data_IF_422912202729
#
_entry.id   IF_422912202729
#
_cell.length_a   1.000
_cell.length_b   1.000
_cell.length_c   1.000
_cell.angle_alpha   90.00
_cell.angle_beta   90.00
_cell.angle_gamma   90.00
#
_symmetry.space_group_name_H-M   'P 1'
#
loop_
_entity.id
_entity.type
_entity.pdbx_description
1 polymer ?
#
# COMPACT_ATOMS: atom_id res chain seq x y z
N UNK A 1 -38.24 -9.09 53.33
CA UNK A 1 -37.47 -10.03 54.03
C UNK A 1 -36.00 -9.91 53.52
N UNK A 2 -35.24 -8.95 53.86
CA UNK A 2 -34.27 -9.27 55.44
C UNK A 2 -33.27 -10.55 55.15
N UNK A 3 -32.02 -9.69 54.96
CA UNK A 3 -30.94 -10.44 56.03
C UNK A 3 -29.93 -11.82 55.27
N UNK A 4 -28.70 -12.15 54.78
CA UNK A 4 -27.73 -11.77 55.63
C UNK A 4 -26.11 -12.02 54.97
N UNK A 5 -25.69 -10.94 54.99
CA UNK A 5 -24.05 -10.72 55.89
C UNK A 5 -23.00 -11.86 55.87
N UNK A 6 -21.79 -11.58 55.10
CA UNK A 6 -20.37 -12.07 56.00
C UNK A 6 -19.97 -13.20 56.01
N UNK A 7 -18.49 -13.71 55.63
CA UNK A 7 -17.01 -13.56 56.20
C UNK A 7 -16.09 -14.68 54.78
N UNK A 8 -15.08 -14.32 54.07
CA UNK A 8 -13.53 -13.65 55.05
C UNK A 8 -13.28 -15.12 55.69
N UNK A 9 -11.94 -15.96 55.28
CA UNK A 9 -10.75 -15.52 55.81
C UNK A 9 -9.98 -16.97 55.13
N UNK A 10 -8.62 -16.70 54.43
CA UNK A 10 -7.36 -16.75 55.03
C UNK A 10 -7.18 -18.53 53.99
N UNK A 11 -6.24 -18.86 53.52
CA UNK A 11 -4.58 -18.96 54.04
C UNK A 11 -3.41 -18.78 52.93
N UNK A 12 -2.45 -18.41 53.35
CA UNK A 12 -0.99 -18.41 52.24
C UNK A 12 -0.40 -19.88 52.34
N UNK A 13 0.45 -20.39 51.29
CA UNK A 13 1.63 -20.46 51.47
C UNK A 13 2.89 -21.15 50.25
N UNK A 14 3.80 -20.43 49.97
CA UNK A 14 5.45 -21.35 49.52
C UNK A 14 5.39 -21.93 48.16
N UNK A 15 5.83 -21.27 47.20
CA UNK A 15 7.67 -21.54 47.00
C UNK A 15 8.22 -22.65 46.26
N UNK A 16 8.14 -23.07 45.60
CA UNK A 16 9.53 -23.62 44.62
C UNK A 16 9.90 -22.97 43.18
N UNK A 17 11.28 -22.64 43.51
CA UNK A 17 12.45 -21.80 42.67
C UNK A 17 12.23 -22.40 40.76
N UNK A 18 11.95 -22.00 39.79
CA UNK A 18 12.84 -22.22 38.47
C UNK A 18 13.21 -20.92 37.71
N UNK A 19 14.78 -21.08 37.55
CA UNK A 19 15.71 -20.00 36.85
C UNK A 19 15.18 -19.03 36.44
N UNK A 20 15.88 -18.09 35.92
CA UNK A 20 15.58 -17.23 34.70
C UNK A 20 16.69 -17.65 33.21
N UNK A 21 15.76 -18.01 32.41
CA UNK A 21 16.02 -18.28 31.04
C UNK A 21 16.38 -16.36 30.72
N UNK A 22 17.73 -16.07 30.28
CA UNK A 22 18.20 -14.86 29.41
C UNK A 22 18.18 -15.35 28.33
N UNK A 23 16.83 -15.25 27.75
CA UNK A 23 16.20 -15.03 26.13
C UNK A 23 16.12 -13.52 25.78
N UNK A 24 17.63 -13.71 24.87
CA UNK A 24 17.75 -12.40 24.48
C UNK A 24 16.46 -12.04 23.88
N UNK A 25 15.62 -10.79 24.22
CA UNK A 25 14.98 -10.13 23.54
C UNK A 25 15.53 -9.06 22.56
N UNK A 26 14.98 -9.93 21.58
CA UNK A 26 15.44 -8.83 20.02
C UNK A 26 14.30 -7.88 20.06
N UNK A 27 14.42 -6.58 20.21
CA UNK A 27 13.76 -5.62 20.07
C UNK A 27 12.53 -5.75 19.14
N UNK A 28 11.61 -5.54 19.19
CA UNK A 28 10.34 -5.86 18.61
C UNK A 28 10.85 -4.88 17.19
N UNK A 29 10.51 -5.01 16.00
CA UNK A 29 10.45 -4.39 15.10
C UNK A 29 9.52 -2.67 15.39
N UNK A 30 10.06 -1.49 15.97
CA UNK A 30 9.27 -0.42 16.35
C UNK A 30 8.83 -0.41 14.50
N UNK A 31 7.09 -0.87 14.86
CA UNK A 31 6.38 -0.52 13.53
C UNK A 31 5.48 0.88 14.55
N UNK A 32 6.65 2.39 13.70
CA UNK A 32 6.63 3.31 13.57
C UNK A 32 4.93 3.51 13.03
N UNK A 33 4.24 3.66 13.32
CA UNK A 33 2.65 4.26 13.35
C UNK A 33 2.90 5.59 12.56
N UNK A 34 2.79 6.33 11.48
CA UNK A 34 3.26 7.38 10.93
C UNK A 34 2.16 8.06 11.88
N UNK A 35 2.27 9.42 12.18
CA UNK A 35 1.62 10.73 12.83
C UNK A 35 0.91 11.37 11.33
N UNK A 36 -0.26 11.63 11.72
CA UNK A 36 -0.64 12.35 11.03
C UNK A 36 0.41 13.93 10.28
N UNK A 37 0.97 13.63 9.05
CA UNK A 37 1.86 14.50 8.67
C UNK A 37 3.31 14.21 8.62
N UNK A 38 3.51 13.43 8.81
CA UNK A 38 4.50 12.26 7.98
C UNK A 38 4.06 12.15 6.36
N UNK A 39 4.77 12.52 5.56
CA UNK A 39 4.70 12.15 3.68
C UNK A 39 4.87 10.83 4.17
N UNK A 40 4.30 9.57 2.92
CA UNK A 40 4.33 8.23 2.91
C UNK A 40 6.05 8.39 2.51
N UNK A 41 6.38 7.50 3.43
CA UNK A 41 7.85 6.89 3.00
C UNK A 41 8.20 5.68 2.33
N UNK A 42 8.43 5.40 0.98
CA UNK A 42 8.95 4.67 0.02
C UNK A 42 9.38 3.19 1.06
N UNK A 43 9.52 2.19 0.89
CA UNK A 43 10.19 0.64 1.50
C UNK A 43 11.22 1.19 1.32
N UNK A 44 12.60 1.00 2.50
CA UNK A 44 14.00 0.39 1.40
C UNK A 44 13.89 -0.52 0.50
N UNK A 45 15.16 -0.63 -0.24
CA UNK A 45 15.50 -1.63 -1.35
C UNK A 45 16.64 -2.32 -1.71
N UNK A 46 16.83 -3.21 -2.66
CA UNK A 46 17.78 -3.93 -3.08
C UNK A 46 17.61 -4.12 -4.14
N UNK A 47 19.33 -4.29 -4.23
CA UNK A 47 20.00 -4.66 -6.23
C UNK A 47 18.71 -6.09 -6.11
N UNK A 48 18.06 -5.86 -7.84
CA UNK A 48 17.60 -7.01 -8.20
C UNK A 48 18.11 -7.08 -9.65
N UNK A 49 17.40 -8.37 -10.23
CA UNK A 49 18.09 -8.58 -11.53
C UNK A 49 17.77 -7.72 -12.69
N UNK A 50 18.12 -7.85 -14.06
CA UNK A 50 17.60 -7.06 -14.97
C UNK A 50 17.14 -5.80 -15.28
N UNK A 51 17.79 -4.91 -14.12
CA UNK A 51 17.49 -3.31 -14.33
C UNK A 51 16.63 -3.26 -13.13
N UNK A 52 15.81 -4.53 -12.29
CA UNK A 52 14.95 -4.17 -11.40
C UNK A 52 15.71 -3.76 -9.70
N UNK A 53 14.67 -2.79 -9.04
CA UNK A 53 15.37 -2.78 -7.72
C UNK A 53 14.16 -3.33 -7.04
N UNK A 54 14.42 -3.80 -5.88
CA UNK A 54 13.52 -4.84 -5.33
C UNK A 54 13.19 -4.40 -4.15
N UNK A 55 11.52 -4.15 -3.69
CA UNK A 55 11.31 -3.28 -1.87
C UNK A 55 11.66 -4.21 -1.46
N UNK A 56 12.23 -3.97 0.02
CA UNK A 56 12.63 -4.81 1.16
C UNK A 56 11.52 -4.32 2.10
N UNK A 57 10.50 -5.30 2.41
CA UNK A 57 9.73 -5.45 3.48
C UNK A 57 8.30 -4.69 3.00
N UNK A 58 8.48 -4.13 1.70
CA UNK A 58 7.03 -3.64 1.27
C UNK A 58 5.63 -3.85 1.87
N UNK A 59 5.15 -2.72 2.83
CA UNK A 59 3.45 -3.18 3.86
C UNK A 59 2.76 -4.01 2.52
N UNK A 60 1.91 -4.78 2.55
CA UNK A 60 0.85 -4.80 2.00
C UNK A 60 -0.81 -3.71 2.57
N UNK A 61 -1.06 -3.17 1.39
CA UNK A 61 -2.27 -2.41 2.04
C UNK A 61 -3.56 -3.33 1.32
N UNK A 62 -4.68 -3.25 2.34
CA UNK A 62 -5.50 -3.77 2.38
C UNK A 62 -6.83 -3.01 2.94
N UNK A 63 -8.10 -2.94 1.81
CA UNK A 63 -9.46 -2.07 2.85
C UNK A 63 -9.00 -1.73 4.19
N UNK A 64 -8.87 -2.56 4.91
CA UNK A 64 -8.37 -2.42 6.56
C UNK A 64 -7.52 -1.15 6.76
N UNK A 65 -6.40 -1.20 6.11
CA UNK A 65 -5.45 -0.37 6.55
C UNK A 65 -5.65 0.57 5.96
N UNK A 66 -6.23 1.40 4.75
CA UNK A 66 -6.05 2.37 3.54
C UNK A 66 -7.44 3.63 3.74
N UNK A 67 -8.15 2.84 4.91
CA UNK A 67 -9.63 4.35 5.54
C UNK A 67 -8.57 5.81 5.38
N UNK A 68 -7.96 5.61 6.14
CA UNK A 68 -7.31 7.48 6.25
C UNK A 68 -6.38 8.07 5.45
N UNK A 69 -5.79 6.35 4.51
CA UNK A 69 -4.57 6.88 3.84
C UNK A 69 -4.22 7.63 2.51
N UNK A 70 -3.44 8.58 2.73
CA UNK A 70 -3.33 9.10 1.35
C UNK A 70 -2.02 10.01 1.13
N UNK A 71 -1.06 8.90 0.56
CA UNK A 71 0.28 9.37 0.68
C UNK A 71 0.82 10.89 -0.49
N UNK A 72 -0.16 11.04 -0.96
CA UNK A 72 0.48 12.17 -2.26
C UNK A 72 1.04 11.71 -3.77
N UNK A 73 1.92 12.57 -3.92
CA UNK A 73 2.19 12.02 -5.22
C UNK A 73 3.70 12.84 -5.88
N UNK A 74 4.84 12.63 -4.58
CA UNK A 74 5.64 13.16 -4.65
C UNK A 74 7.01 12.62 -4.89
N UNK A 75 6.52 11.02 -4.45
CA UNK A 75 7.29 9.96 -4.92
C UNK A 75 6.27 9.05 -6.15
N UNK A 76 6.72 7.82 -6.23
CA UNK A 76 5.81 6.96 -7.14
C UNK A 76 5.18 6.19 -7.08
N UNK A 77 6.33 5.57 -5.69
CA UNK A 77 5.26 4.60 -4.79
C UNK A 77 4.27 5.26 -4.06
N UNK A 78 3.99 6.76 -4.09
CA UNK A 78 2.92 7.52 -3.28
C UNK A 78 1.66 7.32 -4.12
N UNK A 79 2.06 7.80 -5.52
CA UNK A 79 1.26 7.95 -6.69
C UNK A 79 0.20 6.73 -6.81
N UNK A 80 1.33 6.13 -6.96
CA UNK A 80 0.71 4.49 -7.23
C UNK A 80 -0.25 4.24 -5.78
N UNK A 81 0.39 3.91 -4.51
CA UNK A 81 -0.45 3.76 -3.66
C UNK A 81 -1.70 4.74 -3.80
N UNK A 82 -1.92 5.78 -3.72
CA UNK A 82 -2.98 6.73 -3.26
C UNK A 82 -4.11 6.30 -4.53
N UNK A 83 -3.78 5.72 -6.35
CA UNK A 83 -4.46 5.09 -6.95
C UNK A 83 -5.43 3.51 -6.39
N UNK A 84 -4.47 2.60 -5.60
CA UNK A 84 -5.04 1.50 -5.40
C UNK A 84 -5.84 1.54 -4.06
N UNK A 85 -5.37 2.86 -2.76
CA UNK A 85 -5.92 2.96 -1.87
C UNK A 85 -7.21 3.84 -1.95
N UNK A 86 -7.50 3.95 -2.96
CA UNK A 86 -8.78 4.70 -3.01
C UNK A 86 -9.81 4.05 -4.03
N UNK A 87 -9.48 3.45 -4.72
CA UNK A 87 -9.74 1.74 -5.33
C UNK A 87 -10.29 0.99 -4.06
N UNK A 88 -9.60 0.45 -3.12
CA UNK A 88 -9.83 -0.30 -1.75
C UNK A 88 -11.13 0.33 -1.42
N UNK A 89 -11.26 1.84 -1.12
CA UNK A 89 -11.75 2.47 -0.46
C UNK A 89 -13.48 2.62 -1.02
N UNK A 90 -13.34 2.35 -2.40
CA UNK A 90 -14.43 2.80 -3.44
C UNK A 90 -14.75 4.20 -3.63
N UNK A 91 -13.67 4.91 -3.02
CA UNK A 91 -13.92 6.65 -3.60
C UNK A 91 -13.23 6.70 -4.93
N UNK A 92 -13.47 8.24 -5.53
CA UNK A 92 -13.20 8.72 -6.73
C UNK A 92 -11.54 9.03 -6.91
N UNK A 93 -11.17 9.28 -5.72
CA UNK A 93 -9.78 9.95 -5.30
C UNK A 93 -8.84 9.27 -6.09
N UNK A 94 -9.27 8.48 -6.64
CA UNK A 94 -7.78 7.81 -7.67
C UNK A 94 -7.57 8.39 -8.88
N UNK A 95 -8.70 9.42 -9.44
CA UNK A 95 -8.69 10.27 -10.02
C UNK A 95 -7.65 11.21 -10.52
N UNK A 96 -7.33 11.52 -9.18
CA UNK A 96 -5.91 12.47 -9.36
C UNK A 96 -4.94 11.73 -9.21
N UNK A 97 -4.69 10.80 -9.01
CA UNK A 97 -3.13 9.92 -9.30
C UNK A 97 -3.05 9.85 -10.78
N UNK A 98 -3.88 9.81 -11.46
CA UNK A 98 -3.94 9.68 -13.42
C UNK A 98 -3.64 11.30 -13.72
N UNK A 99 -3.31 11.09 -15.12
CA UNK A 99 -3.03 12.31 -15.37
C UNK A 99 -4.43 12.84 -15.96
N UNK A 100 -3.91 14.58 -15.49
CA UNK A 100 -5.35 15.16 -15.45
C UNK A 100 -5.44 16.83 -16.09
N UNK A 101 -5.69 17.49 -16.56
CA UNK A 101 -6.31 18.67 -16.88
C UNK A 101 -5.40 19.80 -15.91
N UNK A 102 -5.26 19.46 -14.26
CA UNK A 102 -4.78 20.66 -13.74
C UNK A 102 -3.58 20.34 -13.36
N UNK A 103 -2.30 19.52 -14.01
CA UNK A 103 -1.44 19.19 -13.85
C UNK A 103 -0.41 20.11 -15.73
N UNK A 104 0.37 21.14 -15.07
CA UNK A 104 0.87 21.77 -16.30
C UNK A 104 1.50 21.01 -17.30
N UNK A 105 1.17 21.51 -18.29
CA UNK A 105 2.34 20.72 -19.38
C UNK A 105 1.45 19.05 -19.41
N UNK A 106 0.96 18.55 -18.86
CA UNK A 106 -0.17 17.39 -19.43
C UNK A 106 0.20 16.93 -20.26
N UNK A 107 -0.70 17.81 -21.32
CA UNK A 107 -0.80 17.31 -23.03
C UNK A 107 0.61 17.76 -23.79
N UNK A 108 1.27 17.82 -23.81
CA UNK A 108 3.02 17.73 -24.07
C UNK A 108 3.63 16.47 -24.01
N UNK A 109 3.47 16.00 -22.90
CA UNK A 109 3.86 14.12 -22.31
C UNK A 109 2.66 12.97 -22.20
N UNK A 110 1.88 13.46 -22.21
CA UNK A 110 1.01 12.06 -22.13
C UNK A 110 -0.41 12.63 -23.22
N UNK A 111 -0.07 11.50 -24.15
CA UNK A 111 -0.55 11.47 -25.82
C UNK A 111 -1.63 10.86 -25.83
N UNK A 112 -2.72 11.34 -26.85
CA UNK A 112 -4.48 10.71 -26.81
C UNK A 112 -3.91 9.62 -27.22
N UNK A 113 -3.01 8.48 -27.67
CA UNK A 113 -2.75 7.07 -27.63
C UNK A 113 -2.88 6.50 -26.25
N UNK A 114 -2.12 7.18 -25.29
CA UNK A 114 -1.42 7.13 -23.63
C UNK A 114 -2.93 7.11 -22.96
N UNK A 115 -3.42 8.16 -23.71
CA UNK A 115 -4.77 8.25 -22.97
C UNK A 115 -6.12 7.07 -23.19
N UNK A 116 -6.18 6.70 -24.41
CA UNK A 116 -7.03 5.35 -24.60
C UNK A 116 -6.60 4.44 -24.11
N UNK A 117 -5.59 4.12 -24.29
CA UNK A 117 -4.74 2.82 -23.52
C UNK A 117 -4.85 2.73 -22.19
N UNK A 118 -5.04 4.03 -21.58
CA UNK A 118 -5.22 4.25 -20.00
C UNK A 118 -7.00 3.70 -19.78
N UNK A 119 -7.50 4.54 -20.81
CA UNK A 119 -8.83 4.23 -20.06
C UNK A 119 -9.23 2.68 -20.37
N UNK A 120 -9.15 1.96 -22.02
CA UNK A 120 -9.48 0.91 -21.69
C UNK A 120 -9.02 0.12 -20.64
N UNK A 121 -8.00 -0.02 -19.99
CA UNK A 121 -7.73 -0.81 -19.06
C UNK A 121 -8.35 -0.39 -17.97
N UNK A 122 -8.68 0.65 -17.58
CA UNK A 122 -9.70 1.55 -16.19
C UNK A 122 -11.12 0.78 -16.46
N UNK A 123 -11.49 0.41 -17.84
CA UNK A 123 -12.82 -0.10 -18.11
C UNK A 123 -12.70 -1.29 -17.92
N UNK A 124 -11.40 -2.31 -18.16
CA UNK A 124 -11.61 -4.06 -17.80
C UNK A 124 -11.62 -3.70 -16.43
N UNK A 125 -10.98 -2.94 -15.58
CA UNK A 125 -10.25 -2.88 -14.46
C UNK A 125 -11.69 -2.81 -13.02
N UNK A 126 -12.87 -1.73 -13.88
CA UNK A 126 -14.03 -1.12 -13.53
C UNK A 126 -14.46 -1.68 -12.14
N UNK A 127 -14.79 -3.21 -12.27
CA UNK A 127 -15.65 -4.08 -11.43
C UNK A 127 -14.80 -4.60 -10.44
N UNK A 128 -13.28 -4.58 -10.52
CA UNK A 128 -12.55 -5.51 -9.28
C UNK A 128 -12.58 -4.85 -8.57
N UNK A 129 -12.25 -5.35 -7.17
CA UNK A 129 -12.23 -5.46 -5.83
C UNK A 129 -10.70 -5.79 -5.48
N UNK A 130 -10.37 -4.69 -5.29
CA UNK A 130 -8.86 -5.18 -4.53
C UNK A 130 -8.66 -5.30 -3.10
N UNK A 131 -8.40 -6.51 -2.61
CA UNK A 131 -8.41 -7.35 -1.22
C UNK A 131 -6.47 -6.94 -1.30
N UNK A 132 -5.73 -7.67 -2.03
CA UNK A 132 -4.57 -6.56 -1.47
C UNK A 132 -3.79 -6.08 -2.48
N UNK A 133 -2.83 -5.69 -2.18
CA UNK A 133 -1.98 -4.76 -2.77
C UNK A 133 -0.47 -4.38 -2.21
N UNK A 134 0.34 -5.33 -3.04
CA UNK A 134 2.15 -4.67 -1.91
C UNK A 134 3.04 -4.59 -3.47
N UNK A 135 3.89 -3.21 -2.84
CA UNK A 135 5.11 -3.01 -3.80
C UNK A 135 6.07 -4.22 -4.05
N UNK A 136 6.31 -4.62 -4.92
CA UNK A 136 7.55 -5.92 -5.56
C UNK A 136 9.09 -5.32 -5.49
N UNK A 137 8.58 -4.48 -6.64
CA UNK A 137 10.00 -3.69 -7.29
C UNK A 137 9.77 -2.87 -8.78
N UNK A 138 10.46 -1.93 -8.81
CA UNK A 138 10.74 -0.92 -9.63
C UNK A 138 12.09 -1.31 -10.34
N UNK A 139 11.84 -0.67 -11.95
CA UNK A 139 12.88 -0.32 -13.05
C UNK A 139 12.28 0.59 -14.16
N UNK A 140 13.51 2.05 -13.54
CA UNK A 140 13.48 3.39 -14.55
C UNK A 140 13.77 2.86 -16.12
N UNK A 141 13.45 3.61 -17.16
CA UNK A 141 13.59 3.60 -18.63
C UNK A 141 13.09 4.72 -18.78
N UNK A 142 14.42 5.51 -18.97
CA UNK A 142 13.82 6.90 -19.11
C UNK A 142 12.74 7.74 -18.77
N UNK A 143 11.79 8.02 -19.41
CA UNK A 143 11.26 9.23 -18.94
C UNK A 143 10.03 7.89 -18.04
N UNK A 144 10.11 6.69 -18.18
CA UNK A 144 9.04 6.31 -17.61
C UNK A 144 9.28 5.10 -16.25
N UNK A 145 9.01 5.43 -15.02
CA UNK A 145 9.08 4.14 -14.48
C UNK A 145 7.94 3.19 -14.15
N UNK A 146 8.75 2.19 -14.00
CA UNK A 146 7.78 0.43 -13.61
C UNK A 146 7.69 0.10 -12.46
N UNK A 147 6.59 -0.16 -11.52
CA UNK A 147 6.65 -0.22 -10.52
C UNK A 147 5.44 -1.85 -10.72
N UNK A 148 6.36 -2.48 -10.08
CA UNK A 148 5.85 -4.42 -10.39
C UNK A 148 5.07 -4.15 -8.90
N UNK A 149 4.09 -4.67 -8.90
CA UNK A 149 3.07 -4.96 -7.95
C UNK A 149 2.67 -6.36 -8.23
N UNK A 150 2.31 -6.55 -6.58
CA UNK A 150 1.72 -7.79 -6.26
C UNK A 150 0.01 -7.68 -5.66
N UNK A 151 -0.71 -7.72 -6.26
CA UNK A 151 -2.26 -7.60 -6.08
C UNK A 151 -3.07 -9.12 -5.80
N UNK A 152 -4.10 -8.70 -5.24
CA UNK A 152 -5.31 -10.02 -4.34
C UNK A 152 -6.19 -9.41 -5.40
N UNK A 153 -7.53 -9.80 -6.18
CA UNK A 153 -8.60 -9.08 -6.66
C UNK A 153 -9.68 -10.03 -6.94
N UNK A 154 -10.72 -9.39 -7.18
CA UNK A 154 -12.12 -10.25 -6.90
C UNK A 154 -12.92 -9.73 -8.25
N UNK A 155 -13.03 -10.36 -9.24
CA UNK A 155 -13.76 -10.52 -10.39
C UNK A 155 -15.17 -11.31 -10.35
N UNK A 156 -16.56 -11.05 -10.79
CA UNK A 156 -17.55 -11.94 -11.29
C UNK A 156 -17.64 -13.41 -9.95
N UNK A 157 -16.83 -12.86 -9.03
CA UNK A 157 -17.02 -13.84 -8.09
C UNK A 157 -15.92 -15.14 -7.92
N UNK A 158 -14.77 -14.93 -8.32
CA UNK A 158 -13.58 -15.43 -8.28
C UNK A 158 -12.69 -14.38 -8.00
N UNK A 159 -11.65 -14.86 -7.23
CA UNK A 159 -10.19 -14.14 -6.31
C UNK A 159 -9.34 -15.07 -6.96
N UNK A 160 -8.95 -13.58 -7.89
CA UNK A 160 -7.48 -14.17 -8.30
C UNK A 160 -6.31 -13.56 -7.88
N UNK A 161 -4.72 -13.78 -7.92
CA UNK A 161 -3.83 -12.98 -7.29
C UNK A 161 -2.40 -13.13 -8.13
N UNK A 162 -2.06 -12.01 -8.63
CA UNK A 162 -1.00 -11.90 -9.83
C UNK A 162 0.44 -10.84 -9.53
N UNK A 163 1.08 -11.15 -10.23
CA UNK A 163 2.13 -9.93 -9.99
C UNK A 163 2.50 -9.03 -11.81
N UNK A 164 2.33 -7.69 -11.62
CA UNK A 164 2.47 -7.01 -13.07
C UNK A 164 2.70 -5.14 -12.91
N UNK A 165 3.38 -4.79 -13.55
CA UNK A 165 3.43 -3.63 -14.00
C UNK A 165 2.70 -2.42 -13.74
N UNK A 166 2.87 -1.81 -13.07
CA UNK A 166 2.42 -0.07 -13.43
C UNK A 166 3.26 0.96 -13.78
N UNK A 167 2.58 1.67 -14.89
CA UNK A 167 3.89 2.54 -15.72
C UNK A 167 3.49 3.64 -14.75
N UNK A 168 4.51 4.72 -14.79
CA UNK A 168 4.05 6.39 -13.79
C UNK A 168 5.21 6.90 -14.39
N UNK A 169 4.91 8.35 -14.78
CA UNK A 169 5.21 9.46 -15.35
C UNK A 169 5.57 10.42 -13.94
N UNK A 170 6.97 10.96 -13.98
CA UNK A 170 6.86 12.43 -13.81
C UNK A 170 6.17 13.60 -14.47
N UNK A 171 5.73 14.18 -14.09
CA UNK A 171 4.77 15.42 -15.10
C UNK A 171 4.66 16.77 -14.22
N UNK A 172 5.55 17.52 -14.38
CA UNK A 172 5.77 18.65 -13.42
C UNK A 172 6.79 18.45 -12.40
N UNK A 173 5.96 18.49 -11.08
CA UNK A 173 6.61 18.02 -9.97
C UNK A 173 5.64 16.99 -9.32
N UNK A 174 4.75 15.97 -9.87
CA UNK A 174 3.78 15.42 -9.81
C UNK A 174 4.45 13.63 -10.39
N UNK A 175 4.18 12.79 -9.44
CA UNK A 175 4.39 11.53 -10.08
C UNK A 175 3.06 11.31 -10.21
N UNK A 176 2.23 10.12 -11.53
CA UNK A 176 1.29 10.12 -12.22
C UNK A 176 1.25 8.84 -12.95
N UNK A 177 -0.04 7.84 -12.44
CA UNK A 177 0.00 6.63 -12.91
C UNK A 177 -0.33 6.95 -14.20
N UNK A 178 0.18 6.15 -15.55
CA UNK A 178 -0.26 6.48 -16.80
C UNK A 178 -0.44 4.84 -17.44
N UNK A 179 -0.26 4.00 -16.48
CA UNK A 179 -0.93 1.85 -17.60
C UNK A 179 -1.11 1.57 -15.37
N UNK A 180 -1.82 1.12 -15.74
CA UNK A 180 -2.16 -0.61 -14.36
C UNK A 180 -1.95 -1.57 -14.93
N UNK A 181 -1.96 -2.67 -14.21
CA UNK A 181 -2.14 -3.94 -14.37
C UNK A 181 -3.44 -4.19 -14.39
N UNK A 182 -3.83 -4.90 -15.62
CA UNK A 182 -5.36 -5.63 -15.93
C UNK A 182 -5.12 -7.13 -16.73
#
# INVERSE_FOLDING_TARGET
MKHRTIALFFVAALSCCNRPSAEMAHPSPNVVNPSPGSGYVPPATTQGKDGWVMYVNAKTWTPANVKDFRPGFATPEAALLHFYASKMRGDEDWKQALVNESIPNWDRVFTVEMFKRLQDKLDRSKNWIYFEVSLVGKMENGDKLYIKVREKIGFEGRIESGTDDATLMKIGDRWVVVSIPT
#
